data_IF_000180932578
#
_entry.id   IF_000180932578
#
_cell.length_a   1.000
_cell.length_b   1.000
_cell.length_c   1.000
_cell.angle_alpha   90.00
_cell.angle_beta   90.00
_cell.angle_gamma   90.00
#
_symmetry.space_group_name_H-M   'P 1'
#
loop_
_entity.id
_entity.type
_entity.pdbx_description
1 polymer ?
#
# COMPACT_ATOMS: atom_id res chain seq x y z
N UNK A 1 -2.70 17.44 37.70
CA UNK A 1 -2.64 17.62 36.15
C UNK A 1 -3.53 16.76 35.86
N UNK A 2 -3.53 16.95 34.38
CA UNK A 2 -4.46 16.15 33.73
C UNK A 2 -4.44 15.36 33.06
N UNK A 3 -4.80 14.02 33.61
CA UNK A 3 -4.22 12.39 32.95
C UNK A 3 -3.50 12.41 31.42
N UNK A 4 -3.99 13.55 30.45
CA UNK A 4 -2.81 13.70 29.36
C UNK A 4 -1.94 14.70 29.12
N UNK A 5 -1.77 15.63 30.33
CA UNK A 5 -0.65 16.05 30.41
C UNK A 5 0.37 15.47 31.03
N UNK A 6 0.25 14.37 31.65
CA UNK A 6 1.12 13.35 32.40
C UNK A 6 1.22 12.74 31.53
N UNK A 7 0.83 12.15 30.63
CA UNK A 7 1.03 11.50 29.36
C UNK A 7 1.78 11.79 28.35
N UNK A 8 1.71 13.17 28.10
CA UNK A 8 2.42 14.27 27.20
C UNK A 8 3.79 14.13 27.97
N UNK A 9 4.21 14.39 29.14
CA UNK A 9 5.70 14.49 29.66
C UNK A 9 6.36 13.37 29.65
N UNK A 10 5.26 11.89 29.83
CA UNK A 10 6.03 10.66 30.06
C UNK A 10 6.81 10.73 28.51
N UNK A 11 5.87 10.69 27.48
CA UNK A 11 6.07 10.18 26.17
C UNK A 11 7.29 11.17 25.57
N UNK A 12 7.40 12.29 25.94
CA UNK A 12 8.22 13.42 26.07
C UNK A 12 9.80 12.84 26.15
N UNK A 13 9.52 12.32 27.54
CA UNK A 13 10.47 12.37 28.18
C UNK A 13 11.67 11.09 27.34
N UNK A 14 10.29 9.39 27.01
CA UNK A 14 11.19 9.00 26.47
C UNK A 14 11.67 9.07 24.94
N UNK A 15 10.84 10.02 23.84
CA UNK A 15 11.49 10.66 22.45
C UNK A 15 13.13 11.17 23.15
N UNK A 16 13.17 12.10 24.51
CA UNK A 16 14.38 12.65 24.45
C UNK A 16 16.01 11.92 25.39
N UNK A 17 15.26 10.53 25.20
CA UNK A 17 15.68 9.93 26.12
C UNK A 17 16.68 8.79 25.25
N UNK A 18 15.76 8.87 24.18
CA UNK A 18 16.04 7.89 22.57
C UNK A 18 15.63 8.51 21.75
N UNK A 19 16.03 9.16 20.90
CA UNK A 19 15.53 10.17 20.02
C UNK A 19 15.54 8.66 18.52
N UNK A 20 15.85 7.91 18.60
CA UNK A 20 15.58 7.14 17.51
C UNK A 20 14.44 5.75 17.65
N UNK A 21 13.96 6.10 18.86
CA UNK A 21 12.90 5.13 19.24
C UNK A 21 11.36 5.75 18.24
N UNK A 22 10.71 5.37 17.50
CA UNK A 22 9.84 5.51 16.94
C UNK A 22 8.43 5.29 17.26
N UNK A 23 8.19 4.42 18.20
CA UNK A 23 7.30 3.83 18.89
C UNK A 23 6.86 5.04 20.02
N UNK A 24 8.14 5.76 20.82
CA UNK A 24 8.34 6.57 21.70
C UNK A 24 7.36 8.23 20.78
N UNK A 25 7.91 8.44 19.62
CA UNK A 25 7.30 9.23 18.82
C UNK A 25 6.08 9.33 18.89
N UNK A 26 5.52 7.86 17.63
CA UNK A 26 4.19 7.57 17.67
C UNK A 26 3.45 7.87 19.04
N UNK A 27 3.63 7.18 20.00
CA UNK A 27 2.85 7.08 21.47
C UNK A 27 2.65 8.82 21.76
N UNK A 28 3.82 9.73 21.24
CA UNK A 28 3.85 11.14 21.60
C UNK A 28 2.77 12.06 20.80
N UNK A 29 2.92 11.49 19.70
CA UNK A 29 1.88 12.44 18.16
C UNK A 29 0.57 12.10 18.43
N UNK A 30 0.15 10.73 19.42
CA UNK A 30 -1.33 10.50 19.47
C UNK A 30 -1.78 10.92 21.05
N UNK A 31 -0.40 11.10 21.61
CA UNK A 31 -0.99 12.11 22.66
C UNK A 31 -1.47 13.29 22.84
N UNK A 32 -0.51 13.93 21.99
CA UNK A 32 -1.02 15.40 21.35
C UNK A 32 -2.36 15.89 20.65
N UNK A 33 -2.34 14.26 19.79
CA UNK A 33 -4.02 14.32 18.99
C UNK A 33 -4.72 14.77 20.03
N UNK A 34 -4.93 13.80 20.59
CA UNK A 34 -5.93 13.27 21.85
C UNK A 34 -5.86 14.74 22.90
N UNK A 35 -4.92 15.83 22.77
CA UNK A 35 -4.68 16.95 23.22
C UNK A 35 -5.57 18.00 22.15
N UNK A 36 -5.91 17.91 21.10
CA UNK A 36 -6.05 18.64 20.09
C UNK A 36 -5.05 19.39 19.71
N UNK A 37 -3.54 19.55 20.47
CA UNK A 37 -2.26 20.26 19.93
C UNK A 37 -1.58 19.48 18.46
N UNK A 38 -2.61 19.66 17.37
CA UNK A 38 -2.07 19.36 16.39
C UNK A 38 -0.73 19.41 15.51
N UNK A 39 -0.29 20.70 16.03
CA UNK A 39 0.82 20.77 14.88
C UNK A 39 2.36 19.91 15.94
N UNK A 40 1.99 19.51 16.66
CA UNK A 40 3.18 18.96 18.00
C UNK A 40 2.83 17.52 17.23
N UNK A 41 1.44 17.05 17.47
CA UNK A 41 1.40 15.83 16.84
C UNK A 41 2.08 15.42 15.22
N UNK A 42 1.98 16.46 15.17
CA UNK A 42 2.29 16.21 13.35
C UNK A 42 4.00 16.21 13.31
N UNK A 43 4.75 17.18 14.37
CA UNK A 43 6.26 16.94 13.96
C UNK A 43 6.56 15.53 14.69
N UNK A 44 5.66 15.08 15.60
CA UNK A 44 5.90 13.88 16.18
C UNK A 44 5.82 12.75 15.47
N UNK A 45 4.39 12.58 14.42
CA UNK A 45 4.38 11.59 13.98
C UNK A 45 5.46 11.78 12.29
N UNK A 46 5.70 13.08 11.85
CA UNK A 46 6.71 12.97 10.91
C UNK A 46 8.16 12.42 11.58
N UNK A 47 8.42 12.86 12.76
CA UNK A 47 9.69 12.04 13.06
C UNK A 47 9.34 9.98 13.41
N UNK A 48 8.18 9.46 13.63
CA UNK A 48 8.35 8.49 13.50
C UNK A 48 8.17 8.19 12.42
N UNK A 49 7.13 8.68 10.88
CA UNK A 49 7.64 8.27 9.88
C UNK A 49 8.92 8.28 8.92
N UNK A 50 9.97 9.25 9.69
CA UNK A 50 11.35 9.08 9.18
C UNK A 50 12.02 8.41 9.78
N UNK A 51 11.91 7.98 11.01
CA UNK A 51 12.51 6.52 11.97
C UNK A 51 12.13 5.01 11.25
N UNK A 52 10.29 5.17 11.00
CA UNK A 52 9.69 3.99 10.48
C UNK A 52 8.93 4.20 9.39
N UNK A 53 9.26 4.33 8.17
CA UNK A 53 8.81 4.55 7.25
C UNK A 53 7.77 3.68 6.46
N UNK A 54 7.55 2.46 6.93
CA UNK A 54 6.96 1.33 6.88
C UNK A 54 5.17 1.87 8.22
N UNK A 55 5.38 2.47 8.89
CA UNK A 55 4.29 2.53 9.96
C UNK A 55 3.14 3.31 9.48
N UNK A 56 2.17 2.82 8.51
CA UNK A 56 1.36 3.54 8.30
C UNK A 56 -0.16 3.99 8.78
N UNK A 57 -0.15 3.52 10.39
CA UNK A 57 -0.67 3.77 11.48
C UNK A 57 -0.53 5.44 11.82
N UNK A 58 1.18 5.74 11.76
CA UNK A 58 1.28 7.00 12.03
C UNK A 58 1.57 7.96 10.87
N UNK A 59 1.05 7.87 9.65
CA UNK A 59 0.76 8.37 8.60
C UNK A 59 -1.02 8.96 8.73
N UNK A 60 -2.07 7.78 8.66
CA UNK A 60 -2.91 8.10 9.19
C UNK A 60 -3.20 8.93 10.31
N UNK A 61 -2.74 9.23 10.74
CA UNK A 61 -2.93 10.16 12.30
C UNK A 61 -2.29 11.27 11.97
N UNK A 62 -1.14 11.34 11.36
CA UNK A 62 -0.39 12.14 11.74
C UNK A 62 -1.50 13.53 10.05
N UNK A 63 -1.82 12.40 9.48
CA UNK A 63 -2.51 13.03 7.63
C UNK A 63 -3.61 13.76 8.28
N UNK A 64 -4.46 13.07 9.68
CA UNK A 64 -5.81 13.63 10.21
C UNK A 64 -5.42 14.73 10.96
N UNK A 65 -4.51 15.08 11.78
CA UNK A 65 -3.36 16.15 12.55
C UNK A 65 -3.65 16.94 11.22
N UNK A 66 -2.68 17.04 10.18
CA UNK A 66 -2.90 17.75 9.48
C UNK A 66 -4.35 18.61 9.01
N UNK A 67 -5.09 17.56 8.69
CA UNK A 67 -6.08 17.98 8.10
C UNK A 67 -6.98 19.11 9.13
N UNK A 68 -6.86 18.84 9.95
CA UNK A 68 -7.80 19.49 11.37
C UNK A 68 -6.57 21.08 11.49
N UNK A 69 -5.87 20.96 11.05
CA UNK A 69 -4.81 22.25 11.22
C UNK A 69 -5.39 22.72 9.84
N UNK A 70 -5.73 22.44 8.77
CA UNK A 70 -6.04 23.14 7.65
C UNK A 70 -5.20 23.63 6.46
N UNK A 71 -4.06 21.90 6.75
CA UNK A 71 -3.01 22.10 5.84
C UNK A 71 -3.37 20.68 5.09
N UNK A 72 -4.19 21.01 3.85
CA UNK A 72 -5.13 19.78 3.15
C UNK A 72 -3.79 19.13 2.46
N UNK A 73 -3.05 20.64 1.95
CA UNK A 73 -2.07 19.75 0.99
C UNK A 73 -0.62 19.11 1.33
N UNK A 74 -0.31 19.19 2.74
CA UNK A 74 0.59 18.30 3.13
C UNK A 74 0.21 16.80 3.42
N UNK A 75 -1.45 17.03 4.21
CA UNK A 75 -2.02 15.86 4.21
C UNK A 75 -2.59 15.09 3.20
N UNK A 76 -2.71 15.75 2.36
CA UNK A 76 -2.77 14.73 1.19
C UNK A 76 -2.08 13.65 0.99
N UNK A 77 -1.05 14.27 0.50
CA UNK A 77 0.82 13.63 0.32
C UNK A 77 1.13 12.51 1.21
N UNK A 78 0.68 12.89 2.58
CA UNK A 78 1.26 11.71 3.66
C UNK A 78 0.01 10.59 3.72
N UNK A 79 -1.45 11.31 3.32
CA UNK A 79 -2.63 10.26 3.55
C UNK A 79 -2.63 9.15 2.12
N UNK A 80 -2.05 9.76 0.90
CA UNK A 80 -1.89 8.75 -0.45
C UNK A 80 -0.61 7.71 -0.17
N UNK A 81 0.59 8.52 0.41
CA UNK A 81 1.20 7.16 0.72
C UNK A 81 0.99 6.19 1.60
N UNK A 82 0.26 6.63 3.08
CA UNK A 82 -0.02 5.52 3.89
C UNK A 82 -0.83 5.09 2.97
N UNK A 83 -2.25 5.41 2.61
CA UNK A 83 -3.08 4.39 1.66
C UNK A 83 -2.43 3.62 0.73
N UNK A 84 -1.75 3.75 -0.14
CA UNK A 84 -0.37 2.71 -0.94
C UNK A 84 0.03 1.99 -0.02
N UNK A 85 0.71 2.13 0.85
CA UNK A 85 1.01 1.26 1.81
C UNK A 85 0.55 0.33 2.23
N UNK A 86 -0.59 1.06 3.30
CA UNK A 86 -1.68 0.41 3.78
C UNK A 86 -2.46 -0.98 2.53
N UNK A 87 -2.54 -0.21 1.38
CA UNK A 87 -3.31 -1.84 0.81
C UNK A 87 -2.31 -2.47 0.04
N UNK A 88 -0.57 -2.09 -0.45
CA UNK A 88 0.25 -3.33 -0.61
C UNK A 88 0.59 -3.87 0.69
N UNK A 89 0.16 -4.00 1.92
CA UNK A 89 0.15 -4.60 3.33
C UNK A 89 -1.22 -5.87 3.49
N UNK A 90 -1.96 -5.34 2.63
CA UNK A 90 -3.30 -5.56 3.62
C UNK A 90 -3.79 -5.35 4.59
N UNK A 91 -3.55 -3.87 5.18
CA UNK A 91 -3.99 -3.75 6.29
C UNK A 91 -5.43 -2.48 5.91
N UNK A 92 -6.30 -3.49 5.79
CA UNK A 92 -7.77 -3.17 5.31
C UNK A 92 -8.11 -1.73 6.41
N UNK A 93 -7.99 -2.04 7.94
CA UNK A 93 -8.51 -0.73 8.63
C UNK A 93 -7.76 0.47 8.27
N UNK A 94 -6.42 -0.09 8.46
CA UNK A 94 -5.47 1.92 8.27
C UNK A 94 -5.79 2.37 6.70
N UNK A 95 -6.19 1.57 5.53
CA UNK A 95 -6.60 1.46 4.17
C UNK A 95 -7.93 2.36 4.30
N UNK A 96 -8.92 1.86 4.99
CA UNK A 96 -10.30 2.23 5.10
C UNK A 96 -10.21 3.52 6.06
N UNK A 97 -9.77 3.79 7.06
CA UNK A 97 -9.79 5.07 7.91
C UNK A 97 -8.67 6.25 6.97
N UNK A 98 -7.84 5.65 5.87
CA UNK A 98 -7.47 7.12 5.44
C UNK A 98 -8.20 6.88 3.98
N UNK A 99 -8.54 6.44 3.56
CA UNK A 99 -9.96 6.09 2.87
C UNK A 99 -10.89 7.54 2.88
N UNK A 100 -11.36 6.94 4.72
CA UNK A 100 -12.79 7.95 5.02
C UNK A 100 -12.79 9.89 5.07
N UNK A 101 -10.76 9.91 5.67
CA UNK A 101 -10.21 10.78 5.46
C UNK A 101 -10.29 11.70 4.29
N UNK A 102 -9.89 11.23 3.66
CA UNK A 102 -9.88 11.78 1.97
C UNK A 102 -11.03 11.68 0.95
N UNK A 103 -12.07 11.12 1.23
CA UNK A 103 -13.14 11.65 0.56
C UNK A 103 -13.73 12.20 1.62
N UNK A 104 -13.95 12.58 2.53
CA UNK A 104 -14.80 13.98 3.78
C UNK A 104 -14.24 15.09 3.31
N UNK A 105 -12.69 15.26 2.87
CA UNK A 105 -11.82 16.27 2.17
C UNK A 105 -12.01 16.67 0.96
N UNK A 106 -12.99 15.57 0.54
CA UNK A 106 -13.10 15.72 -1.04
C UNK A 106 -12.05 15.81 -1.86
N UNK A 107 -10.84 14.91 -1.75
CA UNK A 107 -9.85 14.93 -2.21
C UNK A 107 -10.61 13.12 -2.88
N UNK A 108 -10.19 13.14 -4.36
CA UNK A 108 -10.05 11.70 -4.79
C UNK A 108 -9.20 10.79 -4.36
N UNK A 109 -9.74 9.64 -4.13
CA UNK A 109 -8.82 8.74 -3.88
C UNK A 109 -7.81 8.25 -4.47
N UNK A 110 -6.29 8.01 -4.56
CA UNK A 110 -5.77 8.15 -5.11
C UNK A 110 -6.48 6.45 -5.53
N UNK A 111 -6.02 6.36 -7.33
CA UNK A 111 -6.42 5.17 -7.75
C UNK A 111 -5.22 4.00 -7.19
N UNK A 112 -5.03 3.69 -6.37
CA UNK A 112 -4.24 2.55 -5.71
C UNK A 112 -4.58 1.71 -7.01
N UNK A 113 -3.78 1.55 -7.63
CA UNK A 113 -3.71 0.57 -8.84
C UNK A 113 -4.09 -1.30 -7.91
N UNK A 114 -5.59 -1.65 -7.61
CA UNK A 114 -6.03 -2.75 -8.04
C UNK A 114 -5.83 -2.29 -9.27
N UNK A 115 -4.55 -3.30 -10.23
CA UNK A 115 -4.46 -3.08 -11.54
C UNK A 115 -5.87 -2.94 -11.72
N UNK A 116 -6.23 -1.67 -12.55
CA UNK A 116 -7.49 -1.66 -13.17
C UNK A 116 -7.46 -1.33 -14.82
N UNK A 117 -7.19 -1.72 -15.78
CA UNK A 117 -6.89 -1.86 -16.83
C UNK A 117 -7.10 -0.09 -17.81
N UNK A 118 -6.64 0.58 -17.79
CA UNK A 118 -5.83 1.21 -19.17
C UNK A 118 -6.26 2.68 -18.42
N UNK A 119 -4.85 2.99 -18.91
CA UNK A 119 -4.53 4.52 -19.11
C UNK A 119 -3.35 4.70 -19.97
N UNK A 120 -3.22 3.52 -21.51
CA UNK A 120 -2.45 4.22 -22.72
C UNK A 120 -1.22 3.88 -22.65
N UNK A 121 -0.85 2.27 -22.43
CA UNK A 121 0.54 2.15 -22.81
C UNK A 121 0.27 1.75 -24.33
N UNK A 122 1.75 1.35 -25.38
CA UNK A 122 1.86 0.96 -26.46
C UNK A 122 0.60 -1.17 -26.31
N UNK A 123 -0.16 -1.65 -26.93
CA UNK A 123 -0.58 -2.25 -26.94
C UNK A 123 0.52 -3.76 -27.42
N UNK A 124 0.43 -5.07 -26.91
CA UNK A 124 1.21 -5.60 -26.95
C UNK A 124 1.64 -6.29 -28.48
N UNK A 125 2.72 -6.69 -28.69
CA UNK A 125 2.64 -6.91 -30.39
C UNK A 125 2.32 -7.75 -30.38
N UNK A 126 2.07 -9.03 -29.63
CA UNK A 126 1.63 -10.30 -29.86
C UNK A 126 1.13 -11.02 -28.21
N UNK A 127 0.05 -12.01 -28.48
CA UNK A 127 -0.25 -12.52 -27.44
C UNK A 127 1.12 -13.23 -26.35
N UNK A 128 1.25 -13.26 -25.05
CA UNK A 128 2.44 -13.35 -24.14
C UNK A 128 2.68 -14.71 -23.79
N UNK A 129 1.31 -14.96 -23.64
CA UNK A 129 1.05 -16.81 -23.28
C UNK A 129 -0.32 -17.63 -24.13
N UNK A 130 0.09 -18.38 -24.07
CA UNK A 130 -1.33 -19.31 -25.04
C UNK A 130 -2.53 -19.47 -23.50
N UNK A 131 -3.59 -19.79 -24.01
CA UNK A 131 -4.81 -19.69 -23.33
C UNK A 131 -5.58 -18.97 -22.90
N UNK A 132 -6.67 -18.84 -22.30
CA UNK A 132 -7.40 -17.35 -21.95
C UNK A 132 -6.39 -16.55 -21.05
N UNK A 133 -5.49 -16.83 -20.21
CA UNK A 133 -4.71 -15.98 -19.33
C UNK A 133 -3.98 -15.16 -20.50
N UNK A 134 -3.43 -15.60 -21.17
CA UNK A 134 -2.66 -14.46 -22.05
C UNK A 134 -4.00 -13.46 -23.22
N UNK A 135 -4.86 -14.49 -23.57
CA UNK A 135 -6.08 -13.09 -24.39
C UNK A 135 -6.12 -12.09 -23.56
N UNK A 136 -6.44 -12.59 -22.32
CA UNK A 136 -7.02 -11.67 -21.20
C UNK A 136 -6.19 -10.44 -20.84
N UNK A 137 -4.92 -10.98 -20.83
CA UNK A 137 -3.20 -9.68 -21.01
C UNK A 137 -3.38 -8.83 -22.03
N UNK A 138 -3.27 -9.76 -23.16
CA UNK A 138 -3.60 -8.26 -24.70
C UNK A 138 -4.38 -7.85 -24.67
N UNK A 139 -5.38 -7.89 -24.24
CA UNK A 139 -6.76 -6.76 -24.26
C UNK A 139 -6.74 -6.05 -23.56
N UNK A 140 -6.19 -6.41 -22.14
CA UNK A 140 -6.26 -5.86 -21.04
C UNK A 140 -4.89 -5.14 -20.31
N UNK A 141 -3.74 -5.58 -20.82
CA UNK A 141 -2.46 -5.35 -20.12
C UNK A 141 -1.49 -4.49 -21.22
N UNK A 142 -1.05 -2.97 -21.51
CA UNK A 142 -0.28 -2.82 -22.10
C UNK A 142 1.61 -3.40 -21.60
N UNK A 143 2.11 -3.27 -22.84
CA UNK A 143 3.17 -3.34 -23.05
C UNK A 143 4.56 -3.46 -21.63
N UNK A 144 4.39 -1.70 -20.99
CA UNK A 144 5.02 -1.22 -19.91
C UNK A 144 4.65 -2.27 -18.29
N UNK A 145 3.63 -2.34 -18.54
CA UNK A 145 2.41 -3.56 -17.54
C UNK A 145 3.17 -4.58 -17.17
N UNK A 146 3.41 -5.05 -18.83
CA UNK A 146 3.96 -6.39 -19.37
C UNK A 146 5.49 -6.65 -19.28
N UNK A 147 6.63 -6.02 -19.27
CA UNK A 147 7.77 -5.75 -19.22
C UNK A 147 7.99 -5.61 -17.59
N UNK A 148 7.07 -4.69 -16.63
CA UNK A 148 7.27 -4.64 -15.38
C UNK A 148 6.65 -6.29 -14.48
N UNK A 149 5.95 -7.29 -15.11
CA UNK A 149 5.73 -8.39 -14.19
C UNK A 149 6.82 -9.08 -15.09
N UNK A 150 7.63 -9.39 -16.28
CA UNK A 150 8.40 -10.20 -16.38
C UNK A 150 9.67 -9.83 -15.53
N UNK A 151 10.02 -8.70 -14.88
CA UNK A 151 11.00 -7.94 -14.04
C UNK A 151 10.25 -8.70 -12.52
N UNK A 152 9.42 -9.01 -12.43
CA UNK A 152 8.78 -9.32 -10.81
C UNK A 152 9.15 -11.48 -11.58
N UNK A 153 8.44 -11.33 -12.25
CA UNK A 153 7.74 -12.84 -12.40
C UNK A 153 9.65 -13.41 -11.87
N UNK A 154 10.70 -13.13 -12.83
CA UNK A 154 12.02 -13.55 -12.47
C UNK A 154 12.23 -13.66 -10.97
N UNK A 155 11.87 -12.63 -10.36
CA UNK A 155 12.06 -12.46 -8.67
C UNK A 155 11.36 -13.59 -8.15
N UNK A 156 9.99 -13.71 -8.29
CA UNK A 156 9.13 -14.80 -7.49
C UNK A 156 9.76 -16.24 -7.87
N UNK A 157 10.36 -16.41 -9.58
CA UNK A 157 11.31 -18.06 -9.56
C UNK A 157 12.43 -18.24 -8.81
N UNK A 158 13.07 -16.95 -8.76
CA UNK A 158 14.74 -16.80 -7.87
C UNK A 158 14.03 -17.02 -6.37
N UNK A 159 12.90 -16.29 -6.17
CA UNK A 159 12.98 -16.20 -4.16
C UNK A 159 12.15 -17.70 -4.13
N UNK A 160 11.04 -18.16 -4.35
CA UNK A 160 10.55 -18.97 -4.32
C UNK A 160 10.99 -20.47 -4.53
N UNK A 161 12.35 -20.32 -5.68
CA UNK A 161 12.67 -21.66 -6.11
C UNK A 161 11.97 -22.51 -7.25
N UNK A 162 11.24 -21.62 -7.79
CA UNK A 162 10.15 -22.74 -8.76
C UNK A 162 10.56 -23.17 -10.10
N UNK A 163 10.13 -24.85 -9.75
CA UNK A 163 10.56 -25.94 -10.69
C UNK A 163 9.36 -25.51 -11.64
N UNK A 164 9.40 -25.36 -13.06
CA UNK A 164 8.57 -24.95 -13.97
C UNK A 164 7.84 -26.52 -14.51
N UNK A 165 8.83 -27.81 -13.95
CA UNK A 165 8.14 -28.86 -14.21
C UNK A 165 7.32 -29.24 -14.00
N UNK A 166 7.09 -28.63 -12.28
CA UNK A 166 5.74 -29.22 -11.60
C UNK A 166 4.82 -28.31 -11.49
N UNK A 167 3.23 -28.63 -11.80
CA UNK A 167 2.28 -28.29 -12.13
C UNK A 167 1.66 -27.14 -10.60
N UNK A 168 2.39 -27.50 -9.28
CA UNK A 168 1.90 -26.64 -8.21
C UNK A 168 2.96 -25.34 -8.13
N UNK A 169 4.48 -25.17 -9.23
CA UNK A 169 4.96 -24.60 -8.71
C UNK A 169 4.28 -23.32 -10.36
N UNK A 170 4.11 -23.90 -11.39
CA UNK A 170 3.63 -23.29 -12.35
C UNK A 170 1.61 -22.53 -12.15
N UNK A 171 1.20 -22.99 -11.27
CA UNK A 171 0.30 -22.53 -10.40
C UNK A 171 0.40 -21.48 -9.50
N UNK A 172 1.38 -21.10 -8.63
CA UNK A 172 2.22 -20.42 -8.03
C UNK A 172 2.45 -18.99 -8.40
N UNK A 173 3.52 -19.43 -9.69
CA UNK A 173 3.63 -18.49 -10.73
C UNK A 173 2.17 -17.47 -11.09
N UNK A 174 1.73 -18.39 -11.67
CA UNK A 174 0.41 -18.09 -11.97
C UNK A 174 -0.52 -17.12 -11.50
N UNK A 175 -0.92 -17.33 -10.36
CA UNK A 175 -1.32 -16.86 -9.23
C UNK A 175 -0.44 -15.56 -8.64
N UNK A 176 0.60 -15.52 -8.59
CA UNK A 176 1.08 -14.20 -8.32
C UNK A 176 1.38 -13.25 -9.99
N UNK A 177 1.46 -13.87 -10.83
CA UNK A 177 0.78 -13.34 -12.12
C UNK A 177 -0.14 -12.32 -12.07
N UNK A 178 -1.42 -12.92 -11.39
CA UNK A 178 -2.48 -12.06 -11.38
C UNK A 178 -3.03 -11.50 -10.74
N UNK A 179 -2.24 -11.96 -9.16
CA UNK A 179 -2.08 -10.83 -8.47
C UNK A 179 -1.29 -9.54 -8.88
N UNK A 180 -0.58 -9.64 -9.00
CA UNK A 180 0.80 -8.52 -9.60
C UNK A 180 -0.37 -7.45 -11.51
N UNK A 181 -1.19 -8.36 -11.69
CA UNK A 181 -1.92 -7.96 -13.47
C UNK A 181 -2.79 -7.52 -13.00
N UNK A 182 -3.73 -7.97 -11.74
CA UNK A 182 -5.46 -7.78 -11.44
C UNK A 182 -6.04 -9.11 -12.26
N UNK A 183 -5.45 -9.81 -13.04
CA UNK A 183 -6.19 -11.15 -13.59
C UNK A 183 -7.53 -11.41 -12.42
N UNK A 184 -8.97 -11.25 -13.03
CA UNK A 184 -9.86 -11.69 -11.90
C UNK A 184 -10.00 -13.47 -11.66
N UNK A 185 -9.75 -14.13 -11.08
CA UNK A 185 -9.27 -15.48 -10.30
C UNK A 185 -10.40 -16.11 -11.25
N UNK A 186 -11.53 -15.97 -11.88
CA UNK A 186 -12.30 -16.56 -12.72
C UNK A 186 -11.79 -16.88 -14.40
N UNK A 187 -10.68 -16.21 -14.66
CA UNK A 187 -10.75 -16.53 -16.11
C UNK A 187 -9.27 -17.33 -15.78
N UNK A 188 -8.56 -17.57 -14.72
CA UNK A 188 -7.33 -18.43 -13.93
C UNK A 188 -8.04 -19.66 -14.00
N UNK A 189 -9.13 -19.69 -13.21
CA UNK A 189 -9.56 -21.04 -13.26
C UNK A 189 -10.65 -21.79 -14.29
N UNK A 190 -10.70 -21.05 -15.29
CA UNK A 190 -11.13 -21.48 -16.52
C UNK A 190 -10.04 -21.73 -17.13
N UNK A 191 -8.89 -21.47 -17.31
CA UNK A 191 -7.37 -22.09 -18.31
C UNK A 191 -7.02 -23.00 -17.61
N UNK A 192 -6.95 -23.19 -15.97
CA UNK A 192 -6.09 -24.66 -15.65
C UNK A 192 -7.80 -26.17 -15.58
N UNK A 193 -8.65 -25.65 -16.14
CA UNK A 193 -9.48 -26.46 -16.66
C UNK A 193 -9.22 -26.82 -18.12
N UNK A 194 -9.00 -26.13 -18.96
CA UNK A 194 -8.94 -26.65 -20.71
C UNK A 194 -7.18 -26.97 -20.59
N UNK A 195 -6.45 -26.81 -19.93
CA UNK A 195 -5.05 -26.99 -19.74
C UNK A 195 -4.81 -28.97 -19.55
N UNK A 196 -5.92 -29.51 -18.71
CA UNK A 196 -5.91 -30.59 -18.02
C UNK A 196 -7.50 -31.48 -18.73
N UNK A 197 -7.57 -31.30 -19.94
CA UNK A 197 -8.12 -31.70 -20.68
C UNK A 197 -7.56 -32.07 -22.17
#
# INVERSE_FOLDING_TARGET
MSDLQDKIDRFQNMAMADPSNDMAHFSLGSAYLEAKRFGEAVTSFEACVKLNPEMTRAMELGGSALMQMGNTADAKVLLIRGYEQAASKGEMRVKDGIASILTESGIELPTVEQASPGETGKPLDKEPLPGKIGKWIFENVDEAQWDAWIGQGTKVINELRLDFSRVEDQSKYEEHMAEFLGIPANIIAKDVEDENK
#
